data_IF_095673042694
#
_entry.id   IF_095673042694
#
_cell.length_a   1.000
_cell.length_b   1.000
_cell.length_c   1.000
_cell.angle_alpha   90.00
_cell.angle_beta   90.00
_cell.angle_gamma   90.00
#
_symmetry.space_group_name_H-M   'P 1'
#
loop_
_entity.id
_entity.type
_entity.pdbx_description
1 polymer ?
#
# COMPACT_ATOMS: atom_id res chain seq x y z
N UNK A 1 -5.45 -12.39 -9.80
CA UNK A 1 -4.37 -12.40 -10.01
C UNK A 1 -3.34 -13.28 -8.91
N UNK A 2 -2.78 -14.67 -9.68
CA UNK A 2 -2.74 -15.81 -9.08
C UNK A 2 -1.31 -15.42 -8.11
N UNK A 3 -0.14 -14.55 -8.48
CA UNK A 3 0.90 -14.61 -7.70
C UNK A 3 0.53 -14.21 -6.32
N UNK A 4 -0.34 -13.03 -6.57
CA UNK A 4 -0.83 -12.14 -5.02
C UNK A 4 -1.62 -13.27 -4.08
N UNK A 5 -2.46 -14.20 -4.93
CA UNK A 5 -3.11 -14.85 -4.27
C UNK A 5 -2.35 -15.95 -3.58
N UNK A 6 -1.55 -16.37 -4.43
CA UNK A 6 -0.52 -17.72 -3.90
C UNK A 6 0.12 -16.84 -2.86
N UNK A 7 0.88 -15.30 -2.83
CA UNK A 7 0.94 -14.41 -1.34
C UNK A 7 0.55 -14.32 -0.11
N UNK A 8 -0.46 -14.32 -0.34
CA UNK A 8 -1.99 -14.58 0.60
C UNK A 8 -1.92 -15.96 1.42
N UNK A 9 -2.35 -16.44 0.38
CA UNK A 9 -2.12 -18.22 0.84
C UNK A 9 -0.84 -18.53 1.80
N UNK A 10 0.27 -18.15 1.42
CA UNK A 10 1.50 -18.58 2.06
C UNK A 10 1.84 -17.76 3.48
N UNK A 11 0.99 -16.75 3.78
CA UNK A 11 1.41 -15.79 4.18
C UNK A 11 1.02 -16.10 5.89
N UNK A 12 1.73 -17.24 6.87
CA UNK A 12 0.78 -17.65 7.78
C UNK A 12 0.91 -16.01 8.99
N UNK A 13 0.10 -16.36 10.07
CA UNK A 13 -0.48 -15.56 10.80
C UNK A 13 0.48 -15.52 11.51
N UNK A 14 1.32 -14.00 11.82
CA UNK A 14 2.69 -13.57 12.29
C UNK A 14 2.46 -12.56 13.51
N UNK A 15 3.48 -12.17 14.11
CA UNK A 15 3.35 -11.44 15.44
C UNK A 15 2.40 -10.07 15.51
N UNK A 16 2.31 -9.50 13.99
CA UNK A 16 2.30 -8.02 13.90
C UNK A 16 0.63 -8.23 13.63
N UNK A 17 0.14 -9.30 12.53
CA UNK A 17 -1.32 -9.55 12.44
C UNK A 17 -1.84 -8.54 11.21
N UNK A 18 -0.47 -8.02 10.54
CA UNK A 18 -1.28 -7.27 9.72
C UNK A 18 -1.55 -7.99 8.30
N UNK A 19 -1.74 -9.29 8.33
CA UNK A 19 -2.54 -9.66 6.89
C UNK A 19 -3.70 -9.94 6.40
N UNK A 20 -4.52 -9.58 7.48
CA UNK A 20 -5.66 -8.80 7.53
C UNK A 20 -5.92 -7.08 6.78
N UNK A 21 -5.79 -6.53 6.95
CA UNK A 21 -5.49 -5.31 6.50
C UNK A 21 -4.98 -5.07 5.05
N UNK A 22 -3.70 -5.82 4.87
CA UNK A 22 -2.87 -6.34 3.34
C UNK A 22 -4.41 -7.07 2.50
N UNK A 23 -4.54 -7.95 2.65
CA UNK A 23 -5.91 -8.75 2.25
C UNK A 23 -6.99 -6.96 1.67
N UNK A 24 -7.50 -6.80 2.82
CA UNK A 24 -8.55 -5.52 2.76
C UNK A 24 -8.06 -4.70 1.73
N UNK A 25 -6.73 -4.42 1.74
CA UNK A 25 -6.37 -2.87 0.55
C UNK A 25 -5.81 -3.71 -0.38
N UNK A 26 -5.85 -4.90 -0.69
CA UNK A 26 -6.05 -5.67 -2.23
C UNK A 26 -7.45 -5.86 -2.57
N UNK A 27 -8.33 -6.19 -1.76
CA UNK A 27 -9.70 -6.31 -2.49
C UNK A 27 -10.04 -5.05 -2.17
N UNK A 28 -10.18 -3.87 -1.88
CA UNK A 28 -10.52 -2.52 -2.58
C UNK A 28 -9.64 -2.04 -3.87
N UNK A 29 -8.22 -2.55 -3.79
CA UNK A 29 -8.27 -2.28 -5.08
C UNK A 29 -8.70 -3.42 -6.47
N UNK A 30 -9.00 -4.27 -6.35
CA UNK A 30 -9.77 -5.11 -7.65
C UNK A 30 -11.03 -4.71 -7.84
N UNK A 31 -11.32 -3.85 -6.95
CA UNK A 31 -12.98 -3.44 -6.97
C UNK A 31 -13.15 -2.12 -7.49
N UNK A 32 -11.61 -1.37 -7.76
CA UNK A 32 -11.48 -0.09 -8.70
C UNK A 32 -11.96 -0.41 -10.16
N UNK A 33 -12.87 0.86 -10.54
CA UNK A 33 -12.51 0.77 -12.30
C UNK A 33 -11.34 1.73 -12.60
N UNK A 34 -10.85 1.09 -13.94
CA UNK A 34 -9.81 1.35 -14.57
C UNK A 34 -8.79 1.45 -13.71
N UNK A 35 -8.66 0.64 -12.57
CA UNK A 35 -7.11 0.66 -11.97
C UNK A 35 -6.30 -0.78 -12.30
N UNK A 36 -5.20 -0.62 -12.74
CA UNK A 36 -4.30 -2.15 -12.83
C UNK A 36 -3.85 -2.66 -11.86
N UNK A 37 -3.18 -3.61 -11.14
CA UNK A 37 -2.74 -3.84 -10.19
C UNK A 37 -1.14 -4.57 -10.59
N UNK A 38 0.06 -3.92 -9.55
CA UNK A 38 1.36 -4.46 -10.13
C UNK A 38 1.72 -5.16 -8.85
N UNK A 39 2.59 -6.44 -8.67
CA UNK A 39 3.20 -6.73 -7.79
C UNK A 39 4.08 -7.30 -7.94
N UNK A 40 5.31 -6.87 -7.01
CA UNK A 40 6.57 -7.21 -7.15
C UNK A 40 7.06 -8.19 -6.01
N UNK A 41 8.06 -9.04 -6.03
CA UNK A 41 8.03 -10.18 -4.95
C UNK A 41 9.85 -9.95 -4.64
N UNK A 42 10.50 -9.52 -3.66
CA UNK A 42 11.79 -9.45 -3.33
C UNK A 42 11.79 -10.40 -1.52
N UNK A 43 11.71 -11.41 -2.00
CA UNK A 43 11.75 -12.41 -0.03
C UNK A 43 12.81 -11.81 -0.20
N UNK A 44 12.69 -11.47 1.32
CA UNK A 44 13.17 -11.21 2.64
C UNK A 44 13.80 -9.78 2.73
N UNK A 45 13.21 -9.15 1.25
CA UNK A 45 13.32 -7.75 1.82
C UNK A 45 11.69 -6.87 1.24
N UNK A 46 11.00 -7.02 0.46
CA UNK A 46 9.63 -6.72 0.44
C UNK A 46 8.65 -7.42 -0.30
N UNK A 47 7.27 -7.38 -0.45
CA UNK A 47 6.40 -7.80 -1.64
C UNK A 47 5.44 -6.24 -1.65
N UNK A 48 5.32 -5.90 -2.85
CA UNK A 48 4.80 -4.71 -3.25
C UNK A 48 3.55 -4.65 -3.99
N UNK A 49 2.75 -4.02 -3.43
CA UNK A 49 1.62 -4.05 -4.05
C UNK A 49 1.30 -2.91 -4.78
N UNK A 50 0.72 -3.04 -5.95
CA UNK A 50 1.19 -1.17 -6.39
C UNK A 50 -0.56 -1.30 -7.06
N UNK A 51 -1.08 -0.20 -7.14
CA UNK A 51 -2.07 0.71 -7.55
C UNK A 51 -2.02 1.61 -8.67
N UNK A 52 -2.28 0.92 -10.15
CA UNK A 52 -2.06 2.02 -11.30
C UNK A 52 -3.13 2.43 -11.84
N UNK A 53 -3.40 3.67 -12.25
CA UNK A 53 -4.21 4.01 -13.08
C UNK A 53 -4.11 3.74 -14.71
N UNK A 54 -5.14 3.13 -14.99
CA UNK A 54 -5.16 2.57 -16.45
C UNK A 54 -4.66 3.66 -17.79
N UNK A 55 -5.37 5.16 -17.05
CA UNK A 55 -5.39 6.17 -18.29
C UNK A 55 -4.83 7.13 -17.35
N UNK A 56 -3.93 6.69 -16.74
CA UNK A 56 -2.97 7.39 -15.78
C UNK A 56 -1.62 8.04 -16.83
N UNK A 57 -1.37 9.64 -16.62
CA UNK A 57 -0.72 10.41 -17.13
C UNK A 57 1.07 10.20 -17.06
N UNK A 58 1.66 11.14 -16.17
CA UNK A 58 2.78 11.26 -16.11
C UNK A 58 2.98 9.74 -14.91
N UNK A 59 2.44 10.08 -13.90
CA UNK A 59 2.59 8.81 -13.01
C UNK A 59 1.40 8.05 -12.74
N UNK A 60 1.10 7.15 -13.35
CA UNK A 60 -0.08 6.15 -13.21
C UNK A 60 -0.12 5.87 -11.49
N UNK A 61 0.78 5.66 -11.12
CA UNK A 61 0.57 4.62 -9.72
C UNK A 61 0.02 5.78 -8.70
N UNK A 62 -0.90 5.20 -7.95
CA UNK A 62 -1.73 6.17 -6.93
C UNK A 62 -1.05 5.48 -5.50
N UNK A 63 -0.61 4.15 -5.46
CA UNK A 63 -0.52 3.76 -4.08
C UNK A 63 0.64 2.99 -4.31
N UNK A 64 1.35 2.75 -2.99
CA UNK A 64 2.39 1.61 -3.06
C UNK A 64 2.24 0.91 -1.56
N UNK A 65 1.92 -0.28 -2.04
CA UNK A 65 1.56 -1.26 -0.11
C UNK A 65 2.43 -2.17 -0.43
N UNK A 66 3.59 -1.96 0.49
CA UNK A 66 5.09 -2.90 0.52
C UNK A 66 4.50 -3.70 1.71
N UNK A 67 4.88 -5.12 2.00
CA UNK A 67 4.95 -5.78 2.93
C UNK A 67 6.56 -6.23 3.52
N UNK A 68 6.89 -5.30 4.75
CA UNK A 68 8.29 -5.85 4.65
C UNK A 68 8.61 -6.92 5.62
N UNK A 69 9.52 -7.87 4.49
CA UNK A 69 9.92 -9.04 4.48
C UNK A 69 11.25 -9.38 5.41
N UNK A 70 11.78 -8.40 5.87
CA UNK A 70 12.97 -8.61 6.59
C UNK A 70 12.90 -9.86 7.84
N UNK A 71 11.79 -9.61 8.44
CA UNK A 71 11.36 -11.11 9.90
C UNK A 71 10.30 -11.48 9.19
N UNK A 72 10.10 -12.72 8.47
CA UNK A 72 8.72 -12.78 7.76
C UNK A 72 7.81 -13.03 9.31
N UNK A 73 8.07 -12.91 10.41
CA UNK A 73 7.55 -14.19 11.50
C UNK A 73 6.75 -12.03 12.12
N UNK A 74 7.30 -11.69 11.81
CA UNK A 74 6.99 -9.42 12.16
C UNK A 74 6.91 -8.94 10.53
N UNK A 75 6.11 -8.94 9.83
CA UNK A 75 6.05 -8.02 8.60
C UNK A 75 4.86 -7.43 8.99
N UNK A 76 5.57 -6.38 8.09
CA UNK A 76 4.41 -4.80 8.64
C UNK A 76 4.57 -4.17 7.18
N UNK A 77 3.50 -3.44 7.32
CA UNK A 77 3.02 -2.72 5.67
C UNK A 77 3.78 -1.07 5.88
N UNK A 78 4.41 -0.78 4.47
CA UNK A 78 4.70 0.78 4.84
C UNK A 78 3.64 1.20 3.06
N UNK A 79 2.74 1.53 3.40
CA UNK A 79 1.85 2.21 2.33
C UNK A 79 1.91 3.87 2.19
N UNK A 80 2.44 4.57 0.72
CA UNK A 80 3.09 5.44 -0.01
C UNK A 80 2.26 5.70 -1.17
N UNK A 81 2.36 6.93 -0.95
CA UNK A 81 1.30 7.91 -1.81
C UNK A 81 2.06 9.07 -2.37
N UNK A 82 2.28 9.69 -3.67
CA UNK A 82 2.90 10.92 -4.11
C UNK A 82 2.18 12.28 -3.22
N UNK A 83 2.82 12.85 -2.23
CA UNK A 83 2.40 13.77 -1.54
C UNK A 83 1.32 14.76 -2.27
N UNK A 84 1.09 14.92 -2.79
CA UNK A 84 0.64 15.55 -3.61
C UNK A 84 -1.09 15.44 -3.48
N UNK A 85 -1.48 13.99 -3.75
CA UNK A 85 -2.35 13.36 -3.90
C UNK A 85 -3.39 13.24 -2.81
N UNK A 86 -2.58 13.02 -1.90
CA UNK A 86 -3.25 12.99 -0.39
C UNK A 86 -3.50 13.87 0.53
N UNK A 87 -4.29 14.18 2.13
CA UNK A 87 -4.05 14.65 2.89
C UNK A 87 -4.04 14.04 4.06
N UNK A 88 -3.57 14.43 5.29
CA UNK A 88 -3.10 13.05 6.49
C UNK A 88 -3.68 14.81 7.78
N UNK A 89 -4.81 14.74 7.79
CA UNK A 89 -5.43 15.40 8.56
C UNK A 89 -4.73 15.15 10.11
N UNK A 90 -4.97 14.09 10.64
CA UNK A 90 -4.51 13.38 12.00
C UNK A 90 -3.05 13.14 11.92
N UNK A 91 -2.32 13.82 11.14
CA UNK A 91 -0.45 13.13 11.42
C UNK A 91 0.14 12.09 11.26
N UNK A 92 -0.57 11.39 10.91
CA UNK A 92 -0.25 9.77 11.01
C UNK A 92 0.75 9.14 10.13
N UNK A 93 1.14 10.14 9.23
CA UNK A 93 2.31 9.74 8.08
C UNK A 93 3.10 10.50 8.14
N UNK A 94 4.64 9.96 7.39
CA UNK A 94 6.01 11.65 7.21
C UNK A 94 5.93 11.48 5.93
N UNK A 95 6.57 12.69 5.18
CA UNK A 95 6.50 13.13 4.33
C UNK A 95 8.46 12.56 4.18
N UNK A 96 8.26 11.77 3.00
CA UNK A 96 9.88 11.10 2.36
C UNK A 96 9.68 12.20 1.40
N UNK A 97 11.15 12.93 1.55
CA UNK A 97 11.69 13.49 0.14
C UNK A 97 12.11 12.87 -0.55
N UNK A 98 11.28 13.23 -2.25
CA UNK A 98 12.39 12.34 -3.32
C UNK A 98 11.90 10.40 -2.89
N UNK A 99 10.92 10.05 -2.17
CA UNK A 99 11.08 8.66 -1.42
C UNK A 99 9.77 8.22 -2.50
N UNK A 100 9.47 8.47 -3.55
CA UNK A 100 8.38 7.47 -4.38
C UNK A 100 8.94 7.80 -5.74
N UNK A 101 9.56 7.06 -6.41
CA UNK A 101 10.04 7.18 -7.81
C UNK A 101 10.54 8.66 -8.12
N UNK A 102 11.43 9.14 -7.15
CA UNK A 102 11.92 10.26 -7.57
C UNK A 102 11.16 11.39 -7.40
N UNK A 103 9.72 11.66 -6.75
CA UNK A 103 8.57 12.60 -6.41
C UNK A 103 9.17 12.20 -4.73
N UNK A 104 8.14 13.69 -4.34
CA UNK A 104 8.14 13.31 -2.47
C UNK A 104 6.91 11.96 -2.62
N UNK A 105 7.30 11.45 -1.69
CA UNK A 105 6.17 10.49 -1.04
C UNK A 105 5.72 10.53 0.11
N UNK A 106 4.53 10.44 0.78
CA UNK A 106 3.71 10.57 1.99
C UNK A 106 3.63 8.99 2.14
N UNK A 107 4.05 8.48 3.08
CA UNK A 107 4.21 7.18 3.61
C UNK A 107 3.47 6.81 5.13
N UNK A 108 3.10 5.39 5.42
CA UNK A 108 2.23 5.51 6.28
C UNK A 108 2.57 4.08 7.07
N UNK A 109 3.19 3.94 8.53
CA UNK A 109 4.30 2.46 8.38
C UNK A 109 3.12 1.78 9.67
N UNK A 110 2.20 0.36 9.34
CA UNK A 110 1.44 0.15 9.92
C UNK A 110 2.20 -0.96 10.50
N UNK A 111 2.68 -0.86 12.29
CA UNK A 111 3.59 -1.62 12.73
C UNK A 111 2.92 -2.67 14.06
N UNK A 112 1.13 -2.61 13.53
CA UNK A 112 0.62 -3.63 14.68
C UNK A 112 -0.95 -3.36 13.81
N UNK A 113 -1.90 -5.06 14.36
CA UNK A 113 -3.32 -4.29 13.39
C UNK A 113 -4.19 -3.15 14.86
N UNK A 114 -3.85 -2.09 14.35
CA UNK A 114 -4.60 -1.09 14.84
C UNK A 114 -5.73 -0.46 13.80
N UNK A 115 -7.15 -1.12 13.80
CA UNK A 115 -8.18 -0.96 12.82
C UNK A 115 -8.52 0.49 12.35
N UNK A 116 -8.38 1.25 13.67
CA UNK A 116 -8.29 2.61 13.52
C UNK A 116 -7.61 3.36 11.89
N UNK A 117 -6.26 2.96 11.96
CA UNK A 117 -5.41 3.18 11.72
C UNK A 117 -5.46 2.69 10.09
N UNK A 118 -5.56 1.31 9.80
CA UNK A 118 -6.05 0.66 8.67
C UNK A 118 -7.14 1.10 7.92
N UNK A 119 -8.54 1.83 8.74
CA UNK A 119 -9.32 2.10 7.89
C UNK A 119 -8.79 3.97 7.69
N UNK A 120 -7.79 4.29 8.61
CA UNK A 120 -7.35 5.63 8.15
C UNK A 120 -6.40 5.80 6.45
N UNK A 121 -5.94 4.84 6.75
CA UNK A 121 -5.12 4.68 5.31
C UNK A 121 -6.00 4.35 3.98
N UNK A 122 -6.86 3.30 4.29
CA UNK A 122 -7.94 3.01 3.91
C UNK A 122 -8.61 4.33 2.98
N UNK A 123 -9.07 4.84 3.67
CA UNK A 123 -9.39 6.47 3.25
C UNK A 123 -8.35 7.33 2.30
N UNK A 124 -7.21 6.95 2.78
CA UNK A 124 -5.94 7.99 1.74
C UNK A 124 -5.84 7.21 0.23
N UNK A 125 -6.39 5.80 1.12
CA UNK A 125 -6.01 4.75 -0.81
C UNK A 125 -6.83 5.52 -1.43
N UNK A 126 -8.37 5.87 -1.09
CA UNK A 126 -8.94 6.00 -2.37
C UNK A 126 -9.18 7.93 -2.77
N UNK A 127 -8.35 8.33 -1.54
CA UNK A 127 -8.54 9.63 -1.69
C UNK A 127 -6.93 9.46 -3.18
N UNK A 128 -6.77 9.25 -2.81
CA UNK A 128 -5.52 8.98 -4.50
C UNK A 128 -5.81 8.14 -5.33
N UNK A 129 -6.66 7.66 -5.14
CA UNK A 129 -7.39 7.02 -6.59
C UNK A 129 -8.19 7.96 -7.30
N UNK A 130 -8.91 8.91 -6.53
CA UNK A 130 -9.94 9.65 -6.94
C UNK A 130 -8.84 11.05 -7.38
N UNK A 131 -7.90 10.96 -7.14
CA UNK A 131 -7.04 12.44 -7.60
C UNK A 131 -6.62 12.07 -9.03
N UNK A 132 -6.92 13.21 -9.74
CA UNK A 132 -6.30 13.23 -11.33
C UNK A 132 -5.18 14.00 -11.61
N UNK A 133 -4.47 13.68 -10.79
CA UNK A 133 -2.94 13.76 -10.99
C UNK A 133 -2.03 12.97 -11.67
#
# INVERSE_FOLDING_TARGET
>A
MRIIDNFIDNWQEDALGLKPAFVSYFEDLKGMANADIEFNERPGISYSLRGMHKNGNDRPLFVMIDVIDDDPKERWLSVCFYGDTITDPDEEGDLIPEGLLGDDGYCFDLLEADQALVTYVRNRIQEAYNSKR
#
